data_IF_026287541910
#
_entry.id   IF_026287541910
#
_cell.length_a   1.000
_cell.length_b   1.000
_cell.length_c   1.000
_cell.angle_alpha   90.00
_cell.angle_beta   90.00
_cell.angle_gamma   90.00
#
_symmetry.space_group_name_H-M   'P 1'
#
loop_
_entity.id
_entity.type
_entity.pdbx_description
1 polymer ?
#
# COMPACT_ATOMS: atom_id res chain seq x y z
N UNK A 1 15.25 17.55 7.70
CA UNK A 1 16.13 17.24 8.71
C UNK A 1 17.32 18.07 8.64
N UNK A 2 18.26 18.60 9.51
CA UNK A 2 19.17 19.10 9.39
C UNK A 2 20.13 18.33 10.06
N UNK A 3 21.58 18.92 10.08
CA UNK A 3 22.36 18.35 11.03
C UNK A 3 22.97 18.92 11.91
N UNK A 4 23.01 18.41 13.28
CA UNK A 4 23.70 19.48 14.40
C UNK A 4 24.78 20.66 14.17
N UNK A 5 24.39 21.30 14.23
CA UNK A 5 25.34 22.96 13.99
C UNK A 5 25.59 23.84 15.51
N UNK A 6 25.17 22.70 16.40
CA UNK A 6 26.23 23.27 17.63
C UNK A 6 27.67 23.94 17.73
N UNK A 7 28.06 24.59 18.08
CA UNK A 7 29.93 25.14 18.57
C UNK A 7 30.18 23.50 19.16
N UNK A 8 29.49 22.96 19.80
CA UNK A 8 30.20 21.15 20.25
C UNK A 8 30.04 20.51 18.88
N UNK A 9 29.35 20.53 17.92
CA UNK A 9 29.12 19.55 17.30
C UNK A 9 30.56 19.07 16.38
N UNK A 10 30.65 17.61 15.46
CA UNK A 10 32.18 17.76 14.82
C UNK A 10 31.95 18.55 13.59
N UNK A 11 33.07 18.74 13.06
CA UNK A 11 33.90 18.99 11.68
C UNK A 11 32.20 18.58 10.57
N UNK A 12 32.16 17.46 10.66
CA UNK A 12 30.55 16.68 10.29
C UNK A 12 29.91 16.71 10.25
N UNK A 13 29.08 17.75 11.66
CA UNK A 13 28.43 18.31 12.00
C UNK A 13 27.53 16.83 12.35
N UNK A 14 28.19 15.86 13.19
CA UNK A 14 27.69 14.88 13.87
C UNK A 14 27.86 14.86 15.90
N UNK A 15 26.86 14.46 16.26
CA UNK A 15 27.53 14.25 17.98
C UNK A 15 28.35 13.85 18.29
N UNK A 16 29.33 14.35 19.41
CA UNK A 16 30.55 13.40 20.36
C UNK A 16 30.04 13.35 21.59
N UNK A 17 30.52 12.28 22.39
CA UNK A 17 30.75 12.33 23.38
C UNK A 17 31.39 13.30 23.94
N UNK A 18 32.26 13.89 23.22
CA UNK A 18 33.36 14.25 23.54
C UNK A 18 34.95 13.30 24.33
N UNK A 19 35.39 13.46 25.51
CA UNK A 19 36.39 12.92 25.64
C UNK A 19 36.77 14.30 26.96
N UNK A 20 36.94 13.17 28.11
CA UNK A 20 37.42 14.25 29.57
C UNK A 20 38.92 13.96 29.61
N UNK A 21 40.04 13.40 28.82
CA UNK A 21 40.76 13.17 28.87
C UNK A 21 41.75 13.89 27.95
N UNK A 22 40.87 14.41 26.87
CA UNK A 22 41.83 15.40 26.25
C UNK A 22 40.40 16.55 26.25
N UNK A 23 40.51 17.88 26.28
CA UNK A 23 39.72 19.14 26.72
C UNK A 23 38.79 19.33 25.04
N UNK A 24 38.00 17.73 24.72
CA UNK A 24 36.82 18.36 23.64
C UNK A 24 35.80 17.77 24.74
N UNK A 25 35.09 18.83 24.62
CA UNK A 25 33.35 19.38 25.13
C UNK A 25 32.37 18.21 24.08
N UNK A 26 31.35 17.26 25.32
CA UNK A 26 30.37 16.61 24.17
C UNK A 26 29.91 17.66 23.46
N UNK A 27 28.42 17.43 22.23
CA UNK A 27 28.09 17.90 21.56
C UNK A 27 26.42 18.07 22.61
N UNK A 28 26.39 19.36 22.56
CA UNK A 28 25.21 20.07 23.14
C UNK A 28 24.43 20.34 21.93
N UNK A 29 22.86 19.39 22.27
CA UNK A 29 21.81 19.47 21.63
C UNK A 29 21.25 20.65 21.70
N UNK A 30 20.58 21.31 20.36
CA UNK A 30 20.37 22.27 20.16
C UNK A 30 18.57 22.30 20.29
N UNK A 31 17.81 23.03 20.12
CA UNK A 31 16.37 22.88 20.43
C UNK A 31 16.52 22.76 18.74
N UNK A 32 16.97 23.68 18.19
CA UNK A 32 16.72 23.81 16.39
C UNK A 32 16.24 22.74 16.24
N UNK A 33 17.65 21.75 16.72
CA UNK A 33 17.73 20.41 15.61
C UNK A 33 16.39 19.73 16.55
N UNK A 34 15.92 19.52 17.58
CA UNK A 34 15.15 19.10 18.09
C UNK A 34 13.35 19.15 17.53
N UNK A 35 13.62 20.48 17.60
CA UNK A 35 12.19 20.95 16.68
C UNK A 35 12.04 20.33 15.29
N UNK A 36 13.56 20.12 14.65
CA UNK A 36 13.62 19.84 13.29
C UNK A 36 13.14 18.56 13.31
N UNK A 37 13.64 17.84 13.84
CA UNK A 37 13.25 16.43 14.29
C UNK A 37 11.50 15.99 14.65
N UNK A 38 11.05 16.99 15.32
CA UNK A 38 9.16 16.63 15.62
C UNK A 38 9.06 17.34 14.24
N UNK A 39 9.01 18.45 13.51
CA UNK A 39 8.24 18.68 12.78
C UNK A 39 8.30 18.26 11.80
N UNK A 40 9.58 17.05 11.37
CA UNK A 40 9.33 15.87 10.53
C UNK A 40 8.61 14.90 10.85
N UNK A 41 8.46 13.99 11.82
CA UNK A 41 7.79 13.73 12.31
C UNK A 41 6.48 13.88 11.72
N UNK A 42 6.09 14.86 12.38
CA UNK A 42 4.74 15.61 12.23
C UNK A 42 4.44 15.36 10.49
N UNK A 43 5.45 15.94 9.93
CA UNK A 43 4.64 16.01 7.97
C UNK A 43 4.71 14.46 7.75
N UNK A 44 5.63 13.43 8.47
CA UNK A 44 4.88 12.42 8.07
C UNK A 44 3.11 11.81 8.58
N UNK A 45 3.08 12.44 9.93
CA UNK A 45 1.73 11.99 10.36
C UNK A 45 0.60 12.87 9.13
N UNK A 46 1.13 13.96 9.21
CA UNK A 46 0.23 14.67 8.08
C UNK A 46 0.00 14.11 6.55
N UNK A 47 1.33 13.69 6.21
CA UNK A 47 1.04 12.40 4.62
C UNK A 47 0.38 11.47 4.74
N UNK A 48 -0.11 11.09 6.17
CA UNK A 48 -0.85 9.71 6.53
C UNK A 48 -2.36 10.24 6.74
N UNK A 49 -2.50 11.51 6.62
CA UNK A 49 -3.69 12.00 7.18
C UNK A 49 -4.16 11.79 9.03
N UNK A 50 -3.14 10.87 9.63
CA UNK A 50 -3.18 11.42 10.93
C UNK A 50 -2.73 12.30 11.82
N UNK A 51 -4.23 12.67 12.49
CA UNK A 51 -3.41 13.30 13.82
C UNK A 51 -3.06 13.41 14.78
N UNK A 52 -1.97 14.27 15.63
CA UNK A 52 -1.17 13.59 16.29
C UNK A 52 -1.51 13.89 17.62
N UNK A 53 -1.33 12.53 18.37
CA UNK A 53 -1.75 12.14 19.69
C UNK A 53 -0.57 12.35 20.51
N UNK A 54 -0.92 13.17 21.73
CA UNK A 54 0.54 13.07 22.85
C UNK A 54 0.23 11.98 23.56
N UNK A 55 -0.93 10.78 23.83
CA UNK A 55 -0.84 9.98 24.89
C UNK A 55 -0.40 8.71 23.86
N UNK A 56 -0.03 8.40 22.55
CA UNK A 56 -0.05 8.13 21.33
C UNK A 56 1.09 7.94 20.80
N UNK A 57 2.19 6.76 21.90
CA UNK A 57 3.80 6.33 20.86
C UNK A 57 3.71 5.62 19.66
N UNK A 58 2.97 5.07 19.23
CA UNK A 58 2.65 4.32 17.86
C UNK A 58 2.30 5.18 16.62
N UNK A 59 1.92 6.24 16.79
CA UNK A 59 1.42 6.86 15.72
C UNK A 59 2.06 7.33 14.75
N UNK A 60 3.54 7.59 14.52
CA UNK A 60 4.50 7.37 13.26
C UNK A 60 4.67 6.37 12.80
N UNK A 61 4.53 5.04 13.18
CA UNK A 61 4.18 3.47 12.99
C UNK A 61 3.68 3.43 12.14
N UNK A 62 1.87 3.52 12.67
CA UNK A 62 0.72 3.71 12.36
C UNK A 62 0.55 4.30 11.02
N UNK A 63 1.09 5.89 11.01
CA UNK A 63 1.14 6.48 9.82
C UNK A 63 2.21 5.65 8.49
N UNK A 64 3.22 5.29 8.48
CA UNK A 64 4.05 4.64 7.47
C UNK A 64 3.47 3.88 7.32
N UNK A 65 2.86 2.61 8.24
CA UNK A 65 2.29 1.44 7.41
C UNK A 65 0.90 2.14 6.92
N UNK A 66 0.45 2.93 6.89
CA UNK A 66 -0.71 3.78 6.42
C UNK A 66 -0.11 4.20 5.16
N UNK A 67 0.92 5.00 5.03
CA UNK A 67 1.45 5.71 3.78
C UNK A 67 1.75 4.27 2.49
N UNK A 68 2.68 2.93 3.14
CA UNK A 68 3.04 1.73 2.38
C UNK A 68 1.92 1.24 2.09
N UNK A 69 0.73 0.86 2.47
CA UNK A 69 -0.88 0.34 2.31
C UNK A 69 -1.63 1.36 0.92
N UNK A 70 -1.32 2.45 1.50
CA UNK A 70 -2.17 3.43 0.06
C UNK A 70 -1.56 2.95 -1.22
N UNK A 71 -0.39 2.28 -2.02
CA UNK A 71 0.18 2.77 -2.69
C UNK A 71 0.18 1.67 -3.95
N UNK A 72 -1.59 1.11 -3.56
CA UNK A 72 -1.91 0.83 -4.82
C UNK A 72 -3.42 0.53 -4.44
N UNK A 73 -4.46 0.97 -5.03
CA UNK A 73 -6.16 1.01 -4.65
C UNK A 73 -6.83 -0.40 -5.54
N UNK A 74 -7.69 -1.07 -5.09
CA UNK A 74 -8.52 -1.84 -5.71
C UNK A 74 -9.09 -1.11 -7.43
N UNK A 75 -8.48 -1.74 -8.46
CA UNK A 75 -8.93 -1.61 -10.08
C UNK A 75 -10.47 -0.86 -9.93
N UNK A 76 -10.40 -0.18 -10.65
CA UNK A 76 -12.18 0.16 -10.76
C UNK A 76 -12.63 0.69 -12.06
N UNK A 77 -14.06 0.55 -12.23
CA UNK A 77 -14.24 1.27 -13.86
C UNK A 77 -13.63 2.59 -14.22
N UNK A 78 -12.05 2.90 -14.98
CA UNK A 78 -11.74 4.34 -15.31
C UNK A 78 -10.81 4.09 -14.67
N UNK A 79 -10.15 3.72 -13.58
CA UNK A 79 -9.13 3.83 -12.43
C UNK A 79 -8.53 2.72 -12.37
N UNK A 80 -7.21 2.65 -12.74
CA UNK A 80 -6.08 1.49 -12.95
C UNK A 80 -5.71 1.40 -11.14
N UNK A 81 -5.67 0.28 -11.04
CA UNK A 81 -5.69 -0.26 -9.86
C UNK A 81 -5.13 -1.97 -9.69
N UNK A 82 -4.82 -2.36 -8.74
CA UNK A 82 -4.71 -4.19 -8.17
C UNK A 82 -6.08 -4.38 -8.45
N UNK A 83 -6.02 -5.47 -9.49
CA UNK A 83 -7.09 -7.07 -9.54
C UNK A 83 -7.35 -7.65 -8.48
N UNK A 84 -8.09 -7.96 -7.25
CA UNK A 84 -8.16 -8.82 -6.35
C UNK A 84 -9.01 -9.88 -6.98
N UNK A 85 -8.79 -10.81 -7.73
CA UNK A 85 -9.42 -11.98 -8.03
C UNK A 85 -10.30 -12.96 -6.51
N UNK A 86 -11.30 -13.23 -6.89
CA UNK A 86 -12.46 -13.99 -6.04
C UNK A 86 -12.34 -15.58 -6.10
N UNK A 87 -11.61 -15.91 -7.37
CA UNK A 87 -11.26 -17.10 -7.70
C UNK A 87 -12.49 -17.36 -8.40
N UNK A 88 -13.89 -16.83 -8.45
CA UNK A 88 -15.11 -17.38 -8.37
C UNK A 88 -15.84 -16.43 -10.07
N UNK A 89 -15.40 -15.28 -10.06
CA UNK A 89 -15.65 -14.54 -11.20
C UNK A 89 -14.54 -13.92 -12.17
N UNK A 90 -13.42 -13.90 -11.66
CA UNK A 90 -12.19 -13.55 -11.69
C UNK A 90 -11.17 -14.29 -11.34
N UNK A 91 -10.36 -14.81 -12.85
CA UNK A 91 -9.43 -15.62 -12.06
C UNK A 91 -7.80 -15.17 -12.46
N UNK A 92 -6.72 -15.53 -12.02
CA UNK A 92 -5.51 -15.37 -12.34
C UNK A 92 -4.97 -16.69 -12.60
N UNK A 93 -4.34 -17.12 -13.92
CA UNK A 93 -3.68 -18.26 -14.34
C UNK A 93 -2.33 -18.22 -13.76
N UNK A 94 -1.72 -19.62 -13.57
CA UNK A 94 -0.24 -19.85 -13.30
C UNK A 94 0.97 -18.73 -14.39
N UNK A 95 0.26 -18.31 -15.17
CA UNK A 95 0.96 -17.13 -16.38
C UNK A 95 0.87 -15.95 -16.05
N UNK A 96 -0.09 -15.94 -15.29
CA UNK A 96 -0.50 -13.88 -14.82
C UNK A 96 -1.86 -13.67 -15.85
N UNK A 97 -2.11 -14.09 -16.54
CA UNK A 97 -3.29 -13.74 -16.92
C UNK A 97 -4.63 -13.59 -17.05
N UNK A 98 -5.29 -12.71 -16.43
CA UNK A 98 -6.47 -12.57 -15.54
C UNK A 98 -7.63 -12.65 -16.92
N UNK A 99 -8.48 -13.32 -15.94
CA UNK A 99 -9.62 -13.67 -16.79
C UNK A 99 -11.11 -13.27 -15.85
N UNK A 100 -12.52 -13.26 -17.00
CA UNK A 100 -13.37 -13.33 -16.33
C UNK A 100 -13.50 -14.70 -16.80
N UNK A 101 -14.19 -15.61 -15.22
CA UNK A 101 -15.09 -16.33 -15.25
C UNK A 101 -16.55 -16.33 -15.64
N UNK A 102 -16.48 -16.34 -17.32
CA UNK A 102 -17.30 -16.79 -17.85
C UNK A 102 -18.48 -17.89 -17.28
N UNK A 103 -19.52 -17.46 -16.40
CA UNK A 103 -20.06 -18.18 -15.66
C UNK A 103 -21.01 -18.89 -17.00
N UNK A 104 -21.22 -20.01 -16.91
CA UNK A 104 -21.29 -20.82 -18.32
C UNK A 104 -23.31 -20.43 -18.13
N UNK A 105 -23.62 -19.35 -18.28
CA UNK A 105 -25.55 -18.81 -18.56
C UNK A 105 -25.42 -18.92 -19.67
N UNK A 106 -24.95 -19.52 -20.30
CA UNK A 106 -25.81 -20.25 -21.77
C UNK A 106 -25.87 -18.55 -22.64
N UNK A 107 -24.56 -18.50 -23.47
CA UNK A 107 -24.48 -17.79 -24.77
C UNK A 107 -25.54 -17.30 -25.32
N UNK A 108 -26.23 -16.51 -25.00
CA UNK A 108 -27.83 -16.03 -25.53
C UNK A 108 -27.16 -16.19 -27.29
N UNK A 109 -26.82 -16.92 -27.71
CA UNK A 109 -26.94 -16.19 -29.08
C UNK A 109 -26.05 -17.68 -29.75
N UNK A 110 -25.84 -18.61 -29.32
CA UNK A 110 -26.11 -19.81 -29.79
C UNK A 110 -26.74 -20.49 -30.76
N UNK A 111 -27.08 -20.28 -31.34
CA UNK A 111 -28.97 -20.99 -32.77
C UNK A 111 -28.35 -22.51 -32.71
N UNK A 112 -28.54 -23.04 -31.92
CA UNK A 112 -29.63 -24.55 -31.72
C UNK A 112 -29.07 -25.06 -33.29
N UNK A 113 -27.99 -25.83 -33.53
CA UNK A 113 -27.60 -26.12 -34.31
C UNK A 113 -28.06 -27.61 -34.52
N UNK A 114 -29.40 -28.24 -34.33
CA UNK A 114 -29.72 -29.74 -33.89
C UNK A 114 -28.94 -30.75 -33.45
N UNK A 115 -27.46 -30.44 -33.23
CA UNK A 115 -26.78 -32.12 -32.31
C UNK A 115 -26.35 -31.48 -30.84
N UNK A 116 -27.04 -31.39 -29.86
CA UNK A 116 -26.60 -31.64 -28.58
C UNK A 116 -26.79 -33.39 -28.45
N UNK A 117 -25.61 -34.10 -27.61
CA UNK A 117 -25.62 -35.26 -27.98
C UNK A 117 -26.44 -35.92 -26.64
N UNK A 118 -26.86 -35.19 -25.83
CA UNK A 118 -27.65 -35.64 -24.76
C UNK A 118 -28.88 -34.37 -24.22
N UNK A 119 -29.90 -34.42 -24.89
CA UNK A 119 -30.97 -33.60 -24.37
C UNK A 119 -31.41 -33.67 -22.70
N UNK A 120 -31.72 -32.60 -22.45
CA UNK A 120 -32.07 -32.73 -20.65
C UNK A 120 -33.47 -33.90 -20.50
N UNK A 121 -33.75 -34.37 -19.75
CA UNK A 121 -35.09 -35.35 -19.99
C UNK A 121 -36.19 -34.56 -20.06
N UNK A 122 -37.24 -34.96 -20.44
CA UNK A 122 -38.33 -33.71 -21.08
C UNK A 122 -38.54 -32.65 -22.11
N UNK A 123 -37.33 -32.92 -22.55
CA UNK A 123 -37.58 -32.01 -23.97
C UNK A 123 -36.98 -32.78 -25.67
N UNK A 124 -38.26 -32.47 -25.91
CA UNK A 124 -38.57 -33.23 -27.70
C UNK A 124 -38.42 -32.31 -28.35
N UNK A 125 -37.11 -32.17 -30.23
CA UNK A 125 -36.79 -31.74 -30.86
C UNK A 125 -38.86 -31.22 -31.80
N UNK A 126 -38.88 -29.95 -31.83
CA UNK A 126 -40.02 -29.51 -32.78
C UNK A 126 -40.19 -30.29 -34.17
N UNK A 127 -40.90 -31.36 -34.79
CA UNK A 127 -40.77 -31.48 -35.63
C UNK A 127 -41.58 -30.51 -36.81
N UNK A 128 -40.81 -30.06 -37.55
CA UNK A 128 -41.29 -29.21 -38.86
C UNK A 128 -40.34 -30.28 -39.92
#
# INVERSE_FOLDING_TARGET
>A
MHRIDSSTATPDNRFTEGDPTIPVPATTVTDDWLNAVQEELIAILAAANVTPDKANNAQVLAAIQRLIADKTGIAKVGVNGLVNPDGVTIKIDATGKISVVQSDKYDLGEFYYFRHPTLKPGFAPLQG
#
